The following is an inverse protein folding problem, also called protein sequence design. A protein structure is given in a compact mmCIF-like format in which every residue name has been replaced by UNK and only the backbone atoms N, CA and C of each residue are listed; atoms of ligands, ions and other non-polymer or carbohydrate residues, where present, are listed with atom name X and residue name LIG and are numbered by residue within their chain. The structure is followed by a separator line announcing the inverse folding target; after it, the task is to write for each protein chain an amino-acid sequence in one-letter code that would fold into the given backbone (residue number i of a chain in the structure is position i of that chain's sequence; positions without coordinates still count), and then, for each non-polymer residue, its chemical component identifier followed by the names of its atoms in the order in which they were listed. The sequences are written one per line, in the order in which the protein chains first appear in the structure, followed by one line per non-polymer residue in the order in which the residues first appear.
data_IF_414776332898
#
_entry.id   IF_414776332898
#
_cell.length_a   1.000
_cell.length_b   1.000
_cell.length_c   1.000
_cell.angle_alpha   90.00
_cell.angle_beta   90.00
_cell.angle_gamma   90.00
#
_symmetry.space_group_name_H-M   'P 1'
#
loop_
_entity.id
_entity.type
_entity.pdbx_description
1 polymer ?
#
# COMPACT_ATOMS: atom_id res chain seq x y z
N UNK A 1 -4.09 3.49 -2.89
CA UNK A 1 -3.76 4.00 -1.87
C UNK A 1 -3.21 2.21 -1.73
N UNK A 2 -1.54 1.90 -1.59
CA UNK A 2 -1.38 0.44 -0.87
C UNK A 2 -2.55 -0.29 -1.89
N UNK A 3 -2.67 -1.59 -1.13
CA UNK A 3 -3.28 -2.80 -1.89
C UNK A 3 -4.81 -2.52 -2.39
N UNK A 4 -5.70 -1.07 -1.95
CA UNK A 4 -6.56 -0.91 -2.95
C UNK A 4 -6.45 -0.48 -4.05
N UNK A 5 -4.99 0.00 -4.07
CA UNK A 5 -4.99 0.77 -5.44
C UNK A 5 -4.75 -0.08 -6.32
N UNK A 6 -3.70 -1.46 -6.02
CA UNK A 6 -3.73 -2.23 -6.64
C UNK A 6 -5.17 -3.17 -7.30
N UNK A 7 -6.04 -3.31 -6.14
CA UNK A 7 -7.08 -3.93 -6.10
C UNK A 7 -7.81 -2.51 -7.12
N UNK A 8 -7.84 -2.03 -7.32
CA UNK A 8 -8.19 -0.62 -7.85
C UNK A 8 -8.14 -0.77 -9.27
N UNK A 9 -6.88 -0.69 -9.63
CA UNK A 9 -6.15 -1.10 -11.24
C UNK A 9 -6.35 -2.37 -11.51
N UNK A 10 -6.41 -3.58 -10.98
CA UNK A 10 -6.94 -4.64 -11.39
C UNK A 10 -8.70 -4.91 -12.01
N UNK A 11 -9.34 -4.29 -11.32
CA UNK A 11 -10.91 -4.02 -11.62
C UNK A 11 -10.84 -2.81 -12.71
N UNK A 12 -10.07 -2.09 -12.76
CA UNK A 12 -10.06 -0.98 -14.26
C UNK A 12 -9.59 -1.54 -14.95
N UNK A 13 -8.58 -2.25 -15.32
CA UNK A 13 -7.70 -3.14 -16.46
C UNK A 13 -8.85 -4.38 -16.88
N UNK A 14 -9.91 -5.01 -16.14
CA UNK A 14 -10.67 -5.88 -16.84
C UNK A 14 -12.27 -5.57 -17.31
N UNK A 15 -12.41 -3.81 -17.12
CA UNK A 15 -13.43 -3.21 -17.94
C UNK A 15 -13.57 -3.72 -19.14
N UNK A 16 -14.59 -3.68 -19.98
CA UNK A 16 -15.22 -3.73 -21.37
C UNK A 16 -14.77 -2.63 -21.51
N UNK A 17 -14.49 -1.88 -23.36
CA UNK A 17 -14.49 -0.89 -23.89
C UNK A 17 -16.49 -0.47 -23.79
N UNK A 18 -16.67 0.48 -23.34
CA UNK A 18 -18.16 1.14 -22.85
C UNK A 18 -18.94 0.41 -21.80
N UNK A 19 -18.31 -0.41 -21.19
CA UNK A 19 -18.99 -0.62 -19.52
C UNK A 19 -18.38 0.37 -18.96
N UNK A 20 -19.58 1.14 -18.05
CA UNK A 20 -19.23 2.32 -17.11
C UNK A 20 -17.89 1.96 -16.36
N UNK A 21 -16.79 2.81 -16.38
CA UNK A 21 -15.89 2.79 -15.70
C UNK A 21 -15.71 4.20 -15.03
N UNK A 22 -14.51 4.47 -14.27
CA UNK A 22 -14.02 5.15 -13.15
C UNK A 22 -13.92 6.75 -14.54
N UNK A 23 -13.82 7.85 -14.37
CA UNK A 23 -13.60 9.01 -14.87
C UNK A 23 -12.01 9.18 -14.84
N UNK A 24 -11.45 8.64 -13.95
CA UNK A 24 -10.24 9.03 -13.93
C UNK A 24 -9.77 7.99 -12.52
N UNK A 25 -8.60 7.60 -12.14
CA UNK A 25 -8.05 7.07 -11.74
C UNK A 25 -6.76 7.63 -10.94
N UNK A 26 -6.72 7.52 -9.71
CA UNK A 26 -5.50 8.16 -8.79
C UNK A 26 -4.84 6.75 -8.17
N UNK A 27 -3.60 6.62 -8.63
CA UNK A 27 -3.18 5.29 -7.81
C UNK A 27 -1.51 6.19 -6.68
N UNK A 28 -1.82 6.09 -5.58
CA UNK A 28 -0.76 6.62 -5.09
C UNK A 28 0.01 5.49 -3.54
N UNK A 29 1.29 5.56 -3.78
CA UNK A 29 1.86 4.90 -3.04
C UNK A 29 1.36 3.31 -3.04
N UNK A 30 0.90 2.78 -4.12
CA UNK A 30 0.38 1.31 -4.81
C UNK A 30 1.62 0.22 -5.32
N UNK A 31 1.46 -0.66 -4.69
CA UNK A 31 2.73 -2.03 -4.92
C UNK A 31 1.94 -2.04 -6.37
N UNK A 32 2.98 -2.76 -7.13
CA UNK A 32 2.75 -3.28 -8.46
C UNK A 32 2.86 -5.30 -8.15
N UNK A 33 2.84 -5.47 -7.03
CA UNK A 33 2.77 -6.95 -6.69
C UNK A 33 3.04 -7.03 -5.33
N UNK A 34 1.93 -7.69 -5.22
CA UNK A 34 2.12 -8.34 -3.41
C UNK A 34 3.16 -9.33 -3.03
N UNK A 35 3.33 -10.34 -4.27
CA UNK A 35 4.44 -11.68 -4.06
C UNK A 35 5.64 -10.74 -3.71
N UNK A 36 5.87 -9.29 -4.47
CA UNK A 36 7.64 -8.81 -4.57
C UNK A 36 7.47 -8.13 -2.58
N UNK A 37 5.99 -7.25 -2.62
CA UNK A 37 6.44 -6.91 -1.10
C UNK A 37 6.30 -7.94 0.08
N UNK A 38 5.83 -9.15 -0.12
CA UNK A 38 6.12 -10.27 1.09
C UNK A 38 7.69 -10.47 0.86
N UNK A 39 7.72 -10.95 -0.27
CA UNK A 39 9.44 -11.47 -0.49
C UNK A 39 10.40 -10.34 0.47
N UNK A 40 9.79 -9.14 0.11
CA UNK A 40 10.86 -7.90 0.92
C UNK A 40 10.88 -8.39 2.36
N UNK A 41 9.44 -8.12 2.66
CA UNK A 41 9.17 -8.03 4.22
C UNK A 41 9.27 -9.48 4.83
N UNK A 42 9.54 -10.58 3.81
CA UNK A 42 10.28 -11.47 4.81
C UNK A 42 11.97 -11.46 5.06
N UNK A 43 12.58 -10.81 3.77
CA UNK A 43 13.72 -10.69 4.09
C UNK A 43 14.16 -10.20 4.57
N UNK A 44 13.09 -8.82 5.10
CA UNK A 44 13.60 -7.91 5.97
C UNK A 44 13.27 -8.55 7.60
N UNK A 45 12.44 -9.29 7.75
CA UNK A 45 12.17 -10.14 8.85
C UNK A 45 13.35 -10.65 9.45
N UNK A 46 13.54 -11.80 7.92
CA UNK A 46 15.04 -12.80 8.49
C UNK A 46 15.95 -11.94 8.90
N UNK A 47 16.35 -10.69 8.30
CA UNK A 47 18.16 -9.55 8.94
C UNK A 47 17.39 -9.53 10.18
N UNK A 48 16.33 -9.62 10.94
CA UNK A 48 15.83 -8.97 12.57
C UNK A 48 15.93 -10.19 12.87
N UNK A 49 16.31 -11.44 12.49
CA UNK A 49 16.51 -13.09 12.67
C UNK A 49 14.95 -13.30 13.48
N UNK A 50 14.04 -13.21 12.96
CA UNK A 50 12.51 -13.84 12.80
C UNK A 50 11.85 -13.21 13.73
N UNK A 51 12.45 -12.02 14.55
CA UNK A 51 11.88 -11.39 15.95
C UNK A 51 11.08 -10.41 15.26
N UNK A 52 9.81 -10.36 15.65
CA UNK A 52 8.79 -9.27 14.89
C UNK A 52 8.47 -8.21 15.96
N UNK A 53 8.97 -8.12 17.17
CA UNK A 53 9.09 -6.86 17.70
C UNK A 53 10.18 -5.92 17.27
N UNK A 54 11.66 -6.36 16.97
CA UNK A 54 13.03 -5.62 16.73
C UNK A 54 12.02 -5.39 15.22
N UNK A 55 12.19 -6.20 13.95
CA UNK A 55 11.45 -5.78 12.85
C UNK A 55 10.49 -4.55 13.23
N UNK A 56 9.45 -4.55 14.03
CA UNK A 56 8.42 -3.57 13.76
C UNK A 56 9.06 -1.98 14.49
N UNK A 57 9.59 -2.42 15.54
CA UNK A 57 10.91 -1.31 15.73
C UNK A 57 11.63 -0.30 14.81
N UNK A 58 12.55 -1.33 13.66
CA UNK A 58 13.05 -1.33 12.90
C UNK A 58 12.37 -0.39 11.56
N UNK A 59 11.51 -1.61 10.98
CA UNK A 59 11.10 -0.74 10.06
C UNK A 59 9.63 0.12 9.86
N UNK A 60 8.62 0.15 10.80
CA UNK A 60 7.73 0.86 11.30
C UNK A 60 8.18 1.96 11.37
N UNK A 61 8.69 2.97 10.65
CA UNK A 61 8.87 4.47 11.07
C UNK A 61 7.91 5.47 11.05
N UNK A 62 7.11 5.79 12.51
CA UNK A 62 6.57 6.53 12.15
C UNK A 62 7.16 7.95 13.61
N UNK A 63 7.50 8.79 12.44
CA UNK A 63 7.99 10.37 13.25
C UNK A 63 9.13 10.04 14.13
N UNK A 64 10.03 10.90 14.15
CA UNK A 64 11.18 11.14 14.86
C UNK A 64 10.91 11.43 16.31
N UNK A 65 10.89 10.97 17.54
CA UNK A 65 10.24 11.57 18.88
C UNK A 65 10.27 10.18 19.89
N UNK A 66 10.24 8.99 19.66
CA UNK A 66 10.11 7.64 20.31
C UNK A 66 8.90 7.09 21.30
N UNK A 67 7.90 8.53 20.57
CA UNK A 67 6.39 8.28 21.10
C UNK A 67 5.31 7.95 20.06
N UNK A 68 5.72 7.00 19.18
CA UNK A 68 4.66 6.64 18.08
C UNK A 68 3.87 5.93 18.80
N UNK A 69 2.67 6.15 19.53
CA UNK A 69 1.88 5.28 19.91
C UNK A 69 0.78 5.31 18.71
N UNK A 70 0.59 3.99 17.89
CA UNK A 70 0.19 4.23 16.85
C UNK A 70 -1.30 5.03 17.11
N UNK A 71 -1.76 6.10 16.14
CA UNK A 71 -2.73 7.29 16.75
C UNK A 71 -4.41 6.27 16.97
N UNK A 72 -4.72 6.58 18.42
CA UNK A 72 -5.97 5.69 18.64
C UNK A 72 -6.98 5.90 17.44
N UNK A 73 -7.28 6.58 16.58
CA UNK A 73 -7.69 6.79 15.74
C UNK A 73 -7.57 5.74 14.27
N UNK A 74 -6.85 5.58 14.40
CA UNK A 74 -5.92 4.61 13.44
C UNK A 74 -6.09 2.69 14.34
N UNK A 75 -5.32 2.91 15.43
CA UNK A 75 -5.55 1.25 15.70
C UNK A 75 -7.30 0.99 15.90
N UNK A 76 -8.17 1.99 16.44
CA UNK A 76 -9.60 1.52 16.19
C UNK A 76 -10.18 1.32 14.59
N UNK A 77 -9.83 2.00 13.84
CA UNK A 77 -9.99 1.81 12.24
C UNK A 77 -9.70 0.43 12.35
N UNK A 78 -8.70 0.10 12.33
CA UNK A 78 -8.15 -0.91 12.03
C UNK A 78 -8.60 -2.14 12.93
N UNK A 79 -9.18 -2.02 14.09
CA UNK A 79 -9.98 -2.77 14.83
C UNK A 79 -11.42 -2.81 14.59
N UNK A 80 -12.23 -2.08 14.19
CA UNK A 80 -13.38 -1.75 13.42
C UNK A 80 -13.41 -2.61 11.90
N UNK A 81 -12.23 -2.65 10.80
CA UNK A 81 -12.54 -3.05 9.47
C UNK A 81 -12.91 -4.48 9.61
N UNK A 82 -13.01 -5.23 10.43
CA UNK A 82 -13.46 -6.48 10.61
C UNK A 82 -12.01 -7.57 10.33
N UNK A 83 -12.30 -8.61 10.64
CA UNK A 83 -11.42 -9.92 10.27
C UNK A 83 -11.29 -10.50 8.96
N UNK A 84 -12.18 -10.01 8.04
CA UNK A 84 -12.46 -10.08 6.74
C UNK A 84 -11.03 -9.81 5.65
N UNK A 85 -10.32 -8.94 5.97
CA UNK A 85 -9.57 -8.67 5.79
C UNK A 85 -8.06 -8.00 5.96
N UNK A 86 -7.46 -9.64 6.76
CA UNK A 86 -5.74 -9.32 7.54
C UNK A 86 -5.19 -9.79 6.26
N UNK A 87 -4.17 -9.35 5.79
CA UNK A 87 -3.49 -9.79 4.69
C UNK A 87 -3.41 -9.74 3.41
N UNK A 88 -2.36 -10.31 2.83
CA UNK A 88 -1.98 -10.18 1.71
C UNK A 88 -2.66 -11.52 1.14
N UNK A 89 -2.95 -12.48 1.73
CA UNK A 89 -3.53 -13.83 1.12
C UNK A 89 -4.56 -14.46 0.16
N UNK A 90 -5.26 -13.65 0.58
CA UNK A 90 -6.75 -13.25 -0.71
C UNK A 90 -6.66 -12.18 -1.43
N UNK A 91 -4.67 -12.09 -2.12
CA UNK A 91 -4.20 -11.21 -3.03
C UNK A 91 -3.63 -11.47 -3.39
N UNK A 92 -2.75 -12.88 -3.05
CA UNK A 92 -1.20 -13.06 -3.22
C UNK A 92 -0.57 -13.19 -4.45
N UNK A 93 -1.48 -13.69 -5.24
CA UNK A 93 -1.33 -13.80 -6.82
C UNK A 93 -1.41 -12.13 -7.32
N UNK A 94 -2.62 -11.29 -6.69
CA UNK A 94 -2.22 -9.84 -7.51
C UNK A 94 -0.91 -9.26 -8.08
N UNK A 95 -1.10 -8.97 -9.22
CA UNK A 95 0.03 -8.13 -9.80
C UNK A 95 -0.34 -7.08 -10.74
N UNK A 96 -0.01 -6.04 -11.42
CA UNK A 96 0.14 -5.58 -12.17
C UNK A 96 1.26 -5.85 -13.35
N UNK A 97 0.38 -6.15 -14.33
CA UNK A 97 0.70 -6.06 -15.33
C UNK A 97 1.28 -5.48 -16.55
N UNK A 98 2.14 -5.05 -17.38
CA UNK A 98 2.26 -4.33 -18.40
C UNK A 98 0.92 -4.16 -19.51
N UNK A 99 0.72 -5.43 -20.02
CA UNK A 99 -0.70 -5.49 -20.73
C UNK A 99 -2.01 -5.43 -20.43
N UNK A 100 -2.12 -5.61 -18.82
CA UNK A 100 -3.36 -4.83 -18.34
C UNK A 100 -3.09 -3.49 -17.77
N UNK A 101 -2.40 -2.70 -17.69
CA UNK A 101 -1.82 -1.15 -18.11
C UNK A 101 -2.21 -0.58 -19.32
N UNK A 102 -2.22 -1.38 -20.18
CA UNK A 102 -2.54 -0.81 -21.90
C UNK A 102 -4.21 -1.11 -21.71
N UNK A 103 -4.96 -1.41 -21.10
CA UNK A 103 -6.81 -1.77 -21.17
C UNK A 103 -7.02 -0.23 -20.18
N UNK A 104 -6.20 0.24 -19.18
CA UNK A 104 -7.07 1.57 -18.37
C UNK A 104 -6.77 2.33 -19.54
N UNK A 105 -8.57 2.30 -19.63
CA UNK A 105 -9.07 3.78 -21.02
C UNK A 105 -9.01 5.51 -19.85
N UNK A 106 -9.09 4.95 -18.91
CA UNK A 106 -9.44 5.96 -18.01
C UNK A 106 -7.87 7.21 -18.04
N UNK A 107 -8.39 8.41 -18.19
CA UNK A 107 -7.31 9.29 -17.31
C UNK A 107 -7.00 8.80 -16.04
N UNK A 108 -5.42 8.59 -15.88
CA UNK A 108 -4.72 7.94 -14.78
C UNK A 108 -3.45 8.70 -14.59
N UNK A 109 -3.46 9.06 -13.17
CA UNK A 109 -2.71 9.41 -12.39
C UNK A 109 -1.60 8.73 -11.44
N UNK A 110 -0.11 8.65 -11.54
CA UNK A 110 0.29 7.64 -10.33
C UNK A 110 1.08 8.51 -9.75
N UNK A 111 1.16 8.42 -8.70
CA UNK A 111 2.09 9.48 -8.01
C UNK A 111 2.74 8.01 -7.20
N UNK A 112 4.17 8.29 -7.28
CA UNK A 112 5.32 7.54 -7.28
C UNK A 112 5.93 8.42 -6.00
N UNK A 113 6.03 7.62 -4.29
CA UNK A 113 6.61 7.73 -3.10
C UNK A 113 8.22 7.91 -3.31
N UNK A 114 8.56 8.18 -4.21
CA UNK A 114 10.28 7.79 -4.62
C UNK A 114 11.10 8.57 -3.16
N UNK A 115 10.47 9.44 -2.40
CA UNK A 115 11.00 10.83 -1.90
C UNK A 115 9.35 10.92 -0.83
N UNK A 116 8.77 9.71 -0.46
CA UNK A 116 7.99 10.19 0.68
C UNK A 116 8.98 10.36 1.90
N UNK A 117 9.83 11.40 2.46
CA UNK A 117 10.68 11.57 3.56
C UNK A 117 9.51 12.50 4.12
N UNK A 118 8.89 12.27 5.53
CA UNK A 118 8.33 13.05 6.36
C UNK A 118 9.43 13.68 6.66
N UNK A 119 9.48 15.21 5.55
CA UNK A 119 10.83 16.44 5.83
C UNK A 119 10.31 16.97 7.23
N UNK A 120 11.14 17.57 8.11
CA UNK A 120 10.74 18.30 9.35
C UNK A 120 9.44 19.31 9.30
N UNK A 121 9.92 19.85 7.55
CA UNK A 121 8.15 20.55 7.76
C UNK A 121 7.10 20.01 7.44
N UNK A 122 6.83 18.59 6.91
CA UNK A 122 5.93 17.72 6.93
C UNK A 122 5.70 17.56 8.55
N UNK A 123 6.04 17.80 9.49
CA UNK A 123 5.98 16.95 11.01
C UNK A 123 5.69 18.53 11.19
N UNK A 124 6.09 19.45 11.26
CA UNK A 124 6.01 21.05 11.82
C UNK A 124 4.22 21.89 11.72
N UNK A 125 3.99 21.24 10.60
CA UNK A 125 2.59 22.02 10.29
C UNK A 125 2.71 23.58 9.93
N UNK A 126 4.01 24.04 9.43
CA UNK A 126 4.39 24.99 8.92
C UNK A 126 3.10 25.69 7.38
#
# INVERSE_FOLDING_TARGET
QSWGGLLAFEHTSKLEDGGGGPLSLTLSNTPTSVRIVEAEASKLLEACNGDQERFMAQHNFRSPGGASKQPTALADAYAHAGSTWRGTGAISGLEASAVAMRKVACPSLCIRGEHDFVTAACVDGS
#
